data_IF_512854406095
#
_entry.id   IF_512854406095
#
_cell.length_a   1.000
_cell.length_b   1.000
_cell.length_c   1.000
_cell.angle_alpha   90.00
_cell.angle_beta   90.00
_cell.angle_gamma   90.00
#
_symmetry.space_group_name_H-M   'P 1'
#
loop_
_entity.id
_entity.type
_entity.pdbx_description
1 polymer ?
#
# COMPACT_ATOMS: atom_id res chain seq x y z
N UNK A 1 20.34 3.27 -8.27
CA UNK A 1 20.49 3.97 -7.26
C UNK A 1 21.39 5.59 -8.15
N UNK A 2 22.85 5.33 -8.33
CA UNK A 2 23.80 6.60 -9.11
C UNK A 2 22.78 7.40 -10.16
N UNK A 3 22.37 6.58 -11.24
CA UNK A 3 21.91 6.93 -12.14
C UNK A 3 20.64 8.00 -11.48
N UNK A 4 19.67 7.46 -10.83
CA UNK A 4 18.20 8.17 -10.07
C UNK A 4 18.57 9.27 -9.63
N UNK A 5 20.11 8.90 -8.69
CA UNK A 5 20.52 10.52 -7.84
C UNK A 5 21.01 11.75 -8.93
N UNK A 6 21.33 11.28 -9.98
CA UNK A 6 22.14 12.45 -11.03
C UNK A 6 20.66 13.28 -11.69
N UNK A 7 19.68 12.67 -11.61
CA UNK A 7 18.22 12.89 -12.68
C UNK A 7 17.85 13.68 -11.17
N UNK A 8 17.52 13.24 -9.78
CA UNK A 8 16.73 13.59 -9.09
C UNK A 8 17.45 14.27 -7.66
N UNK A 9 18.40 15.65 -8.02
CA UNK A 9 19.55 15.76 -7.41
C UNK A 9 18.80 16.41 -5.98
N UNK A 10 17.90 16.43 -5.80
CA UNK A 10 17.52 17.08 -4.28
C UNK A 10 16.57 15.90 -3.72
N UNK A 11 16.54 15.49 -4.25
CA UNK A 11 15.45 14.32 -3.46
C UNK A 11 16.22 13.18 -2.39
N UNK A 12 15.70 13.03 -1.52
CA UNK A 12 15.99 12.45 -0.24
C UNK A 12 16.37 11.22 -0.24
N UNK A 13 17.70 10.60 -0.34
CA UNK A 13 18.46 9.46 -0.31
C UNK A 13 17.77 8.21 0.27
N UNK A 14 17.29 8.70 1.57
CA UNK A 14 16.44 7.12 1.78
C UNK A 14 15.13 7.11 1.12
N UNK A 15 14.42 7.94 0.80
CA UNK A 15 13.38 7.59 0.37
C UNK A 15 13.49 7.26 -1.37
N UNK A 16 14.60 7.63 -2.25
CA UNK A 16 15.40 6.80 -3.81
C UNK A 16 15.33 5.40 -3.01
N UNK A 17 16.18 5.11 -1.64
CA UNK A 17 16.68 3.43 -1.52
C UNK A 17 15.19 2.96 -2.07
N UNK A 18 14.08 3.17 -0.63
CA UNK A 18 13.38 2.74 -0.20
C UNK A 18 12.56 2.35 -1.08
N UNK A 19 12.13 3.02 -2.73
CA UNK A 19 11.31 2.95 -3.39
C UNK A 19 11.91 2.03 -4.41
N UNK A 20 13.58 1.73 -4.93
CA UNK A 20 14.13 1.01 -5.81
C UNK A 20 14.05 -0.53 -4.76
N UNK A 21 13.86 0.00 -3.73
CA UNK A 21 14.29 -1.74 -2.76
C UNK A 21 12.56 -2.44 -3.28
N UNK A 22 11.67 -1.22 -3.21
CA UNK A 22 10.40 -1.62 -3.39
C UNK A 22 10.03 -2.48 -4.86
N UNK A 23 10.73 -1.48 -5.92
CA UNK A 23 10.42 -1.75 -7.44
C UNK A 23 10.94 -3.12 -7.71
N UNK A 24 12.44 -3.24 -7.13
CA UNK A 24 13.27 -4.43 -7.24
C UNK A 24 12.20 -5.97 -6.81
N UNK A 25 12.11 -5.08 -5.79
CA UNK A 25 10.69 -6.92 -5.06
C UNK A 25 10.04 -7.14 -5.99
N UNK A 26 9.08 -6.32 -6.66
CA UNK A 26 7.90 -6.38 -7.28
C UNK A 26 8.32 -7.19 -8.62
N UNK A 27 9.59 -6.54 -8.78
CA UNK A 27 9.98 -6.97 -10.20
C UNK A 27 10.97 -8.20 -10.47
N UNK A 28 11.14 -8.72 -9.19
CA UNK A 28 11.88 -10.06 -8.63
C UNK A 28 11.80 -11.02 -7.97
N UNK A 29 10.57 -10.57 -7.21
CA UNK A 29 10.19 -11.33 -6.13
C UNK A 29 10.94 -11.36 -4.41
N UNK A 30 10.76 -12.31 -3.73
CA UNK A 30 11.59 -12.22 -2.51
C UNK A 30 13.14 -12.87 -2.54
N UNK A 31 13.86 -12.51 -2.12
CA UNK A 31 15.36 -12.87 -2.42
C UNK A 31 15.18 -14.55 -1.76
N UNK A 32 15.89 -15.08 -2.63
CA UNK A 32 15.86 -16.77 -3.12
C UNK A 32 17.15 -17.05 -2.32
N UNK A 33 17.75 -18.10 -1.72
CA UNK A 33 19.11 -18.67 -1.37
C UNK A 33 20.46 -18.43 -2.60
N UNK A 34 19.81 -18.70 -3.72
CA UNK A 34 20.58 -18.47 -4.88
C UNK A 34 21.36 -17.53 -5.16
N UNK A 35 20.56 -15.50 -4.56
CA UNK A 35 20.63 -14.90 -4.59
C UNK A 35 22.14 -14.48 -3.69
N UNK A 36 22.81 -15.16 -2.22
CA UNK A 36 23.28 -15.24 -1.95
C UNK A 36 24.33 -15.95 -2.27
N UNK A 37 25.02 -16.41 -2.94
CA UNK A 37 25.75 -17.29 -3.61
C UNK A 37 26.32 -16.88 -4.29
N UNK A 38 26.60 -15.59 -4.67
CA UNK A 38 27.52 -14.89 -5.45
C UNK A 38 28.26 -13.58 -4.83
N UNK A 39 28.40 -13.23 -3.91
CA UNK A 39 29.95 -12.57 -2.88
C UNK A 39 30.15 -13.83 -1.64
N UNK A 40 31.41 -14.16 -2.35
CA UNK A 40 33.01 -14.69 -1.61
C UNK A 40 33.47 -13.93 -1.10
N UNK A 41 33.48 -13.33 -0.37
CA UNK A 41 34.60 -12.58 0.33
C UNK A 41 34.41 -11.22 0.10
N UNK A 42 34.35 -9.99 1.16
CA UNK A 42 35.29 -9.33 2.45
C UNK A 42 34.63 -9.61 3.91
N UNK A 43 35.67 -9.52 5.01
CA UNK A 43 35.52 -10.23 6.03
C UNK A 43 34.46 -9.11 7.21
N UNK A 44 33.81 -9.85 7.81
CA UNK A 44 33.01 -9.15 9.32
C UNK A 44 33.75 -8.32 10.02
N UNK A 45 33.25 -7.84 10.95
CA UNK A 45 33.22 -7.39 11.85
C UNK A 45 31.32 -6.92 12.65
N UNK A 46 31.17 -7.49 13.47
CA UNK A 46 29.89 -7.28 14.56
C UNK A 46 30.24 -6.96 16.17
N UNK A 47 29.01 -6.11 16.56
CA UNK A 47 28.97 -5.36 17.73
C UNK A 47 28.24 -4.39 17.60
N UNK A 48 27.26 -4.35 18.54
CA UNK A 48 26.05 -4.73 19.12
C UNK A 48 24.99 -3.80 20.22
N UNK A 49 23.85 -3.97 20.62
CA UNK A 49 22.50 -3.15 20.16
C UNK A 49 22.22 -1.74 21.37
N UNK A 50 21.62 -0.69 21.09
CA UNK A 50 20.61 -0.27 21.77
C UNK A 50 20.52 0.67 23.31
N UNK A 51 19.89 1.93 23.58
CA UNK A 51 18.77 1.87 23.42
C UNK A 51 18.03 3.06 23.15
N UNK A 52 16.45 2.86 22.81
CA UNK A 52 15.67 4.48 21.84
C UNK A 52 15.88 5.92 22.78
N UNK A 53 15.54 6.75 21.71
CA UNK A 53 15.48 7.93 21.99
C UNK A 53 14.18 8.61 20.99
N UNK A 54 12.95 8.93 21.65
CA UNK A 54 11.88 9.32 21.23
C UNK A 54 11.92 11.05 21.07
N UNK A 55 11.50 11.24 19.73
CA UNK A 55 11.32 12.94 19.40
C UNK A 55 10.24 12.86 18.29
N UNK A 56 9.01 13.12 18.50
CA UNK A 56 8.31 13.62 18.08
C UNK A 56 8.11 15.01 17.81
N UNK A 57 8.56 15.64 16.48
CA UNK A 57 8.06 17.26 16.58
C UNK A 57 7.43 17.13 15.66
N UNK A 58 6.18 17.50 15.71
CA UNK A 58 5.06 17.45 14.99
C UNK A 58 4.82 19.29 14.76
N UNK A 59 5.44 19.51 12.94
CA UNK A 59 5.66 20.56 12.23
C UNK A 59 3.89 20.85 12.36
N UNK A 60 3.77 21.95 12.66
CA UNK A 60 2.19 22.88 13.22
C UNK A 60 1.61 23.77 11.12
N UNK A 61 1.26 23.02 10.14
CA UNK A 61 0.85 23.45 9.32
C UNK A 61 -0.69 23.55 9.12
N UNK A 62 -0.58 24.90 9.37
CA UNK A 62 -1.70 25.83 8.99
C UNK A 62 -2.65 24.99 7.96
N UNK A 63 -4.05 24.90 8.60
CA UNK A 63 -4.89 24.64 7.20
C UNK A 63 -5.62 26.00 6.27
N UNK A 64 -5.67 25.35 5.43
CA UNK A 64 -6.50 26.78 4.46
C UNK A 64 -7.89 26.33 4.53
N UNK A 65 -8.37 28.10 4.61
CA UNK A 65 -9.48 28.38 4.92
C UNK A 65 -10.88 28.56 3.83
N UNK A 66 -11.47 27.44 3.37
CA UNK A 66 -12.57 27.86 2.03
C UNK A 66 -13.65 28.29 2.60
N UNK A 67 -14.00 29.66 2.11
CA UNK A 67 -15.46 30.08 2.55
C UNK A 67 -16.37 29.57 1.09
N UNK A 68 -17.33 29.15 1.81
CA UNK A 68 -18.38 28.89 0.70
C UNK A 68 -20.02 28.63 1.46
N UNK A 69 -20.15 30.11 1.11
CA UNK A 69 -21.87 30.55 1.50
C UNK A 69 -22.13 30.94 3.06
N UNK A 70 -20.43 31.30 3.63
CA UNK A 70 -21.30 31.98 4.87
C UNK A 70 -21.38 31.25 6.00
N UNK A 71 -20.77 30.31 6.00
CA UNK A 71 -20.96 29.08 7.01
C UNK A 71 -20.02 28.16 7.33
N UNK A 72 -19.37 28.78 8.00
CA UNK A 72 -18.16 27.30 8.61
C UNK A 72 -18.62 26.20 9.07
N UNK A 73 -18.43 25.44 7.26
CA UNK A 73 -18.46 24.33 7.62
C UNK A 73 -17.29 23.52 8.05
N UNK A 74 -16.74 22.42 8.79
CA UNK A 74 -15.32 22.12 8.94
C UNK A 74 -14.59 21.76 7.63
N UNK A 75 -14.35 21.27 7.31
CA UNK A 75 -13.13 20.97 5.90
C UNK A 75 -13.94 19.95 5.50
N UNK A 76 -14.39 19.83 4.43
CA UNK A 76 -14.42 18.17 4.44
C UNK A 76 -13.40 17.69 4.17
N UNK A 77 -12.81 16.89 5.09
CA UNK A 77 -11.63 15.88 5.07
C UNK A 77 -11.17 15.31 3.92
N UNK A 78 -10.03 14.66 3.15
CA UNK A 78 -9.77 14.28 1.99
C UNK A 78 -9.88 12.83 2.33
N UNK A 79 -10.72 12.26 1.35
CA UNK A 79 -10.81 10.69 1.88
C UNK A 79 -9.21 10.33 1.95
N UNK A 80 -7.94 10.34 1.39
CA UNK A 80 -6.71 10.44 1.82
C UNK A 80 -6.84 10.93 3.64
N UNK A 81 -7.51 11.66 4.17
CA UNK A 81 -7.13 11.82 5.46
C UNK A 81 -7.84 11.37 6.52
N UNK A 82 -9.25 10.91 5.29
CA UNK A 82 -10.13 9.90 7.18
C UNK A 82 -9.26 8.76 6.45
N UNK A 83 -8.75 7.83 5.76
CA UNK A 83 -8.24 6.59 5.66
C UNK A 83 -7.35 6.71 6.66
N UNK A 84 -6.25 8.05 7.13
CA UNK A 84 -5.35 8.20 7.40
C UNK A 84 -5.28 8.16 9.20
N UNK A 85 -6.46 8.97 9.12
CA UNK A 85 -6.88 9.76 11.03
C UNK A 85 -7.82 8.78 11.11
N UNK A 86 -9.60 8.21 10.66
CA UNK A 86 -9.98 7.71 11.30
C UNK A 86 -10.34 6.43 11.23
N UNK A 87 -9.79 5.63 10.14
CA UNK A 87 -9.58 4.31 10.43
C UNK A 87 -8.39 3.40 11.09
N UNK A 88 -8.94 3.30 11.95
CA UNK A 88 -7.82 2.16 12.61
C UNK A 88 -7.55 0.81 12.34
N UNK A 89 -7.00 0.26 11.10
CA UNK A 89 -6.63 -1.03 10.64
C UNK A 89 -5.22 -1.59 11.63
N UNK A 90 -5.13 -3.03 11.34
CA UNK A 90 -3.71 -3.23 11.63
C UNK A 90 -3.00 -2.52 10.93
N UNK A 91 -1.56 -2.95 11.14
CA UNK A 91 -0.19 -2.54 10.67
C UNK A 91 -0.45 -4.17 10.14
N UNK A 92 0.35 -4.07 8.60
CA UNK A 92 0.93 -5.25 7.88
C UNK A 92 2.04 -6.12 8.69
N UNK A 93 1.37 -7.43 8.64
CA UNK A 93 1.68 -8.53 9.76
C UNK A 93 1.40 -8.32 10.86
N UNK A 94 0.56 -7.74 11.32
CA UNK A 94 -0.01 -7.46 12.89
C UNK A 94 -1.66 -8.38 12.54
N UNK A 95 -1.61 -8.78 12.06
CA UNK A 95 -3.28 -9.48 11.82
C UNK A 95 -4.14 -9.87 13.02
N UNK A 96 -3.22 -10.80 13.90
CA UNK A 96 -3.52 -11.23 15.17
C UNK A 96 -3.78 -10.65 16.21
N UNK A 97 -3.78 -9.17 16.05
CA UNK A 97 -4.26 -7.93 16.73
C UNK A 97 -6.10 -8.02 16.69
N UNK A 98 -6.20 -8.71 15.61
CA UNK A 98 -7.54 -7.62 14.96
C UNK A 98 -9.00 -8.73 15.63
N UNK A 99 -9.62 -8.24 16.28
CA UNK A 99 -10.73 -8.87 16.65
C UNK A 99 -11.13 -10.20 15.74
N UNK A 100 -11.73 -11.24 16.11
CA UNK A 100 -11.77 -12.61 15.63
C UNK A 100 -10.80 -13.39 14.68
N UNK A 101 -9.86 -12.67 14.99
CA UNK A 101 -8.65 -13.46 14.15
C UNK A 101 -7.97 -14.74 15.23
N UNK A 102 -7.68 -15.92 14.66
CA UNK A 102 -7.47 -17.27 14.98
C UNK A 102 -5.85 -17.72 14.88
N UNK A 103 -5.52 -17.38 16.14
CA UNK A 103 -3.97 -18.17 16.12
C UNK A 103 -4.06 -19.32 15.86
N UNK A 104 -3.38 -19.89 14.83
CA UNK A 104 -2.60 -21.11 14.93
C UNK A 104 -1.45 -21.61 15.01
N UNK A 105 -0.82 -22.43 15.12
CA UNK A 105 0.80 -23.03 15.50
C UNK A 105 1.51 -22.36 14.39
N UNK A 106 0.81 -21.98 13.00
CA UNK A 106 1.72 -21.84 12.41
C UNK A 106 1.43 -20.53 12.36
N UNK A 107 0.72 -19.15 12.81
CA UNK A 107 0.74 -17.97 12.47
C UNK A 107 1.81 -17.42 12.37
N UNK A 108 2.88 -17.24 13.23
CA UNK A 108 3.83 -16.25 13.57
C UNK A 108 4.73 -16.55 12.38
N UNK A 109 4.75 -18.20 11.65
CA UNK A 109 5.81 -18.61 10.63
C UNK A 109 5.03 -18.03 9.65
N UNK A 110 4.01 -18.51 8.89
CA UNK A 110 3.21 -17.50 7.99
C UNK A 110 3.22 -16.07 7.75
N UNK A 111 2.95 -15.55 8.82
CA UNK A 111 2.93 -14.00 8.93
C UNK A 111 4.48 -13.17 8.57
N UNK A 112 5.70 -13.82 9.08
CA UNK A 112 6.84 -13.67 8.65
C UNK A 112 7.21 -14.25 7.22
N UNK A 113 6.66 -15.20 6.39
CA UNK A 113 6.88 -15.32 5.28
C UNK A 113 6.12 -14.18 4.39
N UNK A 114 5.02 -13.93 4.70
CA UNK A 114 4.53 -13.00 4.25
C UNK A 114 4.99 -11.25 4.27
N UNK A 115 5.73 -11.35 5.30
CA UNK A 115 6.53 -10.16 5.00
C UNK A 115 7.75 -10.22 4.73
N UNK A 116 8.08 -11.43 4.32
CA UNK A 116 9.22 -10.69 3.54
C UNK A 116 8.68 -11.26 1.88
N UNK A 117 7.36 -11.52 1.56
CA UNK A 117 6.99 -11.20 -0.13
C UNK A 117 6.64 -9.69 0.03
N UNK A 118 5.89 -9.27 1.36
CA UNK A 118 5.60 -7.66 1.22
C UNK A 118 6.26 -6.65 1.42
N UNK A 119 7.17 -6.96 2.46
CA UNK A 119 8.23 -6.09 3.00
C UNK A 119 7.24 -5.14 4.08
N UNK A 120 6.19 -5.33 4.29
CA UNK A 120 5.21 -4.83 5.02
C UNK A 120 4.51 -3.48 4.60
N UNK A 121 4.42 -3.45 3.59
CA UNK A 121 3.75 -2.87 2.08
C UNK A 121 2.35 -2.98 2.37
N UNK A 122 0.92 -2.31 2.31
CA UNK A 122 -0.45 -1.88 2.45
C UNK A 122 -0.51 -2.80 0.99
N UNK A 123 -1.25 -4.19 0.77
CA UNK A 123 -1.38 -4.57 -0.09
C UNK A 123 -3.54 -4.34 0.23
N UNK A 124 -4.21 -4.14 -0.76
CA UNK A 124 -5.45 -3.98 -1.09
C UNK A 124 -5.81 -4.77 -2.21
N UNK A 125 -7.48 -4.95 -2.29
CA UNK A 125 -7.62 -5.50 -3.77
C UNK A 125 -9.32 -5.03 -3.70
N UNK A 126 -9.45 -4.54 -5.01
CA UNK A 126 -11.25 -4.43 -5.97
C UNK A 126 -11.22 -5.69 -6.79
N UNK A 127 -12.25 -6.46 -6.00
CA UNK A 127 -12.87 -7.78 -7.08
C UNK A 127 -14.12 -7.21 -8.03
N UNK A 128 -13.82 -6.90 -9.00
CA UNK A 128 -15.69 -6.69 -9.82
C UNK A 128 -15.61 -8.25 -10.43
N UNK A 129 -16.88 -8.48 -10.59
CA UNK A 129 -17.62 -9.43 -11.50
C UNK A 129 -17.66 -8.65 -12.71
N UNK A 130 -16.65 -9.89 -13.67
CA UNK A 130 -16.34 -8.86 -15.22
C UNK A 130 -17.51 -9.03 -16.01
N UNK A 131 -19.17 -8.95 -15.39
CA UNK A 131 -19.96 -9.79 -15.80
C UNK A 131 -21.36 -8.79 -15.78
N UNK A 132 -20.87 -7.43 -14.71
CA UNK A 132 -21.62 -6.53 -14.55
C UNK A 132 -21.53 -4.83 -15.02
N UNK A 133 -22.59 -4.14 -14.57
CA UNK A 133 -21.92 -2.98 -14.58
C UNK A 133 -21.94 -1.84 -13.64
N UNK A 134 -20.40 -1.55 -13.42
CA UNK A 134 -20.39 -0.44 -11.98
C UNK A 134 -21.43 0.20 -12.19
N UNK A 135 -22.07 0.72 -10.71
CA UNK A 135 -23.27 1.49 -10.06
C UNK A 135 -22.34 2.49 -9.19
N UNK A 136 -22.83 3.66 -8.74
CA UNK A 136 -22.53 4.59 -7.62
C UNK A 136 -22.07 3.82 -6.67
N UNK A 137 -22.51 2.64 -6.40
CA UNK A 137 -22.00 1.94 -5.20
C UNK A 137 -20.49 1.21 -4.91
N UNK A 138 -19.95 0.99 -6.03
CA UNK A 138 -18.96 0.82 -6.54
C UNK A 138 -17.62 1.95 -6.48
N UNK A 139 -17.99 3.17 -6.79
CA UNK A 139 -17.50 4.42 -6.15
C UNK A 139 -17.01 4.04 -4.83
N UNK A 140 -17.57 3.88 -3.91
CA UNK A 140 -17.57 3.35 -2.61
C UNK A 140 -16.34 2.82 -1.96
N UNK A 141 -16.69 1.56 -2.89
CA UNK A 141 -15.41 0.15 -3.08
C UNK A 141 -14.12 0.88 -3.71
N UNK A 142 -14.25 1.29 -4.64
CA UNK A 142 -12.89 1.67 -5.67
C UNK A 142 -12.14 3.09 -4.66
N UNK A 143 -12.96 3.89 -3.87
CA UNK A 143 -12.30 4.78 -3.00
C UNK A 143 -12.10 4.20 -1.67
N UNK A 144 -11.99 3.11 -1.44
CA UNK A 144 -11.92 2.53 0.26
C UNK A 144 -10.56 1.88 0.01
N UNK A 145 -10.54 0.99 -1.40
CA UNK A 145 -9.34 0.20 -1.90
C UNK A 145 -8.47 0.55 -2.32
N UNK A 146 -8.42 1.63 -3.23
CA UNK A 146 -7.99 2.47 -3.74
C UNK A 146 -7.08 3.55 -3.32
N UNK A 147 -7.78 4.23 -2.36
CA UNK A 147 -7.77 5.21 -1.21
C UNK A 147 -6.93 4.58 -0.38
N UNK A 148 -6.93 3.57 0.21
CA UNK A 148 -6.80 3.14 1.49
C UNK A 148 -5.17 2.57 1.58
N UNK A 149 -4.99 2.19 0.21
CA UNK A 149 -3.68 1.73 -0.54
C UNK A 149 -2.74 3.52 -0.63
N UNK A 150 -3.20 4.08 -1.00
CA UNK A 150 -2.44 4.78 -1.56
C UNK A 150 -2.10 6.37 -0.18
N UNK A 151 -3.25 6.20 0.87
CA UNK A 151 -2.80 6.55 1.81
C UNK A 151 -1.64 6.30 2.68
N UNK A 152 -1.70 4.82 2.44
CA UNK A 152 -0.72 3.89 3.09
C UNK A 152 0.89 3.24 2.37
N UNK A 153 1.05 4.20 1.49
CA UNK A 153 2.20 3.81 0.45
C UNK A 153 2.10 2.41 -0.10
N UNK A 154 0.78 1.30 -0.60
CA UNK A 154 0.31 0.16 -0.90
C UNK A 154 0.39 0.23 -2.27
N UNK A 155 -0.44 -0.92 -2.40
CA UNK A 155 -1.03 -0.82 -3.46
C UNK A 155 -2.07 -1.91 -3.61
N UNK A 156 -2.82 -1.51 -4.95
CA UNK A 156 -4.24 -1.90 -4.77
C UNK A 156 -4.07 -2.78 -5.73
N UNK A 157 -4.68 -4.60 -6.34
CA UNK A 157 -4.83 -5.26 -7.43
C UNK A 157 -6.21 -4.77 -7.41
N UNK A 158 -6.25 -4.38 -8.97
CA UNK A 158 -7.94 -4.80 -9.98
C UNK A 158 -7.66 -5.89 -9.79
N UNK A 159 -8.34 -6.93 -9.40
CA UNK A 159 -8.85 -8.11 -9.91
C UNK A 159 -10.57 -8.52 -9.78
N UNK A 160 -10.43 -9.12 -11.05
CA UNK A 160 -11.76 -9.19 -12.00
C UNK A 160 -12.16 -10.90 -11.30
N UNK A 161 -13.54 -11.16 -10.93
CA UNK A 161 -14.03 -12.14 -10.46
C UNK A 161 -14.48 -12.83 -11.30
N UNK A 162 -13.74 -13.57 -11.99
CA UNK A 162 -13.55 -14.49 -13.34
C UNK A 162 -14.31 -15.78 -12.82
N UNK A 163 -14.61 -16.22 -11.79
CA UNK A 163 -14.80 -17.44 -11.45
C UNK A 163 -16.22 -18.39 -12.35
N UNK A 164 -16.64 -17.54 -13.10
CA UNK A 164 -17.64 -17.91 -14.21
C UNK A 164 -17.28 -17.98 -15.26
N UNK A 165 -17.30 -18.44 -16.36
CA UNK A 165 -17.12 -18.06 -17.27
C UNK A 165 -17.73 -17.79 -18.96
N UNK A 166 -19.28 -18.13 -18.32
CA UNK A 166 -20.20 -18.52 -19.15
C UNK A 166 -21.14 -16.68 -19.39
N UNK A 167 -20.82 -15.66 -18.36
CA UNK A 167 -21.27 -14.58 -18.50
C UNK A 167 -20.40 -13.70 -18.36
N UNK A 168 -19.01 -13.63 -19.32
CA UNK A 168 -18.09 -12.69 -19.27
C UNK A 168 -18.18 -11.85 -20.29
N UNK A 169 -18.28 -11.03 -20.67
CA UNK A 169 -18.31 -9.82 -21.69
C UNK A 169 -17.42 -9.16 -21.76
N UNK A 170 -16.47 -8.75 -23.23
CA UNK A 170 -15.25 -7.86 -23.26
C UNK A 170 -15.60 -6.47 -23.17
N UNK A 171 -16.92 -5.86 -22.92
CA UNK A 171 -17.55 -4.74 -22.75
C UNK A 171 -17.63 -4.15 -21.34
N UNK A 172 -17.78 -5.27 -20.78
CA UNK A 172 -17.77 -5.29 -19.30
C UNK A 172 -16.70 -4.96 -18.77
N UNK A 173 -15.99 -5.58 -19.08
CA UNK A 173 -14.13 -5.52 -18.70
C UNK A 173 -12.92 -4.10 -18.86
N UNK A 174 -13.72 -3.41 -20.31
CA UNK A 174 -13.67 -2.44 -19.90
C UNK A 174 -14.32 -1.30 -19.29
N UNK A 175 -15.31 -1.58 -19.47
CA UNK A 175 -16.02 -0.02 -18.66
C UNK A 175 -15.58 -0.40 -17.39
N UNK A 176 -15.02 -1.83 -17.03
CA UNK A 176 -14.75 -1.70 -15.35
C UNK A 176 -13.79 -0.39 -15.41
N UNK A 177 -12.21 -1.04 -16.28
CA UNK A 177 -11.14 -0.30 -16.11
C UNK A 177 -11.12 1.14 -16.27
N UNK A 178 -12.07 1.77 -17.40
CA UNK A 178 -12.48 2.96 -17.43
C UNK A 178 -13.35 3.54 -16.56
N UNK A 179 -13.78 2.76 -15.67
CA UNK A 179 -14.21 3.91 -14.48
C UNK A 179 -13.48 3.57 -13.42
N UNK A 180 -12.45 3.01 -13.48
CA UNK A 180 -11.25 3.10 -12.14
C UNK A 180 -10.10 4.42 -12.66
N UNK A 181 -10.44 3.69 -13.74
CA UNK A 181 -9.25 4.99 -14.31
C UNK A 181 -9.66 5.99 -14.19
N UNK A 182 -10.84 6.61 -14.57
CA UNK A 182 -11.72 7.95 -14.54
C UNK A 182 -11.76 8.85 -13.42
N UNK A 183 -12.06 7.70 -12.22
CA UNK A 183 -12.13 7.94 -10.78
C UNK A 183 -10.88 8.37 -10.24
N UNK A 184 -9.55 8.16 -11.32
CA UNK A 184 -8.33 8.56 -10.99
C UNK A 184 -7.13 7.62 -9.68
N UNK A 185 -7.42 6.75 -10.36
CA UNK A 185 -7.19 4.91 -9.21
C UNK A 185 -6.51 4.40 -10.46
#
# INVERSE_FOLDING_TARGET
>A
MREVRQELKWADGKAIKNEVDLQVLDLLGPKTESDFSSQIKQTKKVKASKPDGDSTELTKDVEPIAVIDGKIAPAHMSISEIMKTKIHFHKPGENYKTDGYVVTPNTMKLLQEHLKLTRGQVRTRFPPEPNGILHIGHAKAININFGYAAAHDGICFLRYDDTNPEKEEEKFFLGIKDMVEWLGK
#
